data_IF_599909516746
#
_entry.id   IF_599909516746
#
_cell.length_a   1.000
_cell.length_b   1.000
_cell.length_c   1.000
_cell.angle_alpha   90.00
_cell.angle_beta   90.00
_cell.angle_gamma   90.00
#
_symmetry.space_group_name_H-M   'P 1'
#
loop_
_entity.id
_entity.type
_entity.pdbx_description
1 polymer ?
#
# COMPACT_ATOMS: atom_id res chain seq x y z
N UNK A 1 -11.02 -12.34 -23.02
CA UNK A 1 -9.63 -12.62 -22.71
C UNK A 1 -9.84 -11.17 -21.83
N UNK A 2 -10.20 -10.09 -22.05
CA UNK A 2 -10.27 -9.20 -21.39
C UNK A 2 -10.80 -8.89 -19.76
N UNK A 3 -11.95 -9.24 -20.00
CA UNK A 3 -12.84 -9.95 -18.88
C UNK A 3 -11.95 -10.52 -17.92
N UNK A 4 -12.17 -11.63 -18.25
CA UNK A 4 -11.17 -12.61 -17.44
C UNK A 4 -9.64 -11.81 -16.78
N UNK A 5 -8.63 -11.18 -17.63
CA UNK A 5 -7.82 -10.07 -16.90
C UNK A 5 -8.42 -9.46 -16.13
N UNK A 6 -9.42 -8.58 -16.58
CA UNK A 6 -9.86 -7.85 -15.43
C UNK A 6 -10.28 -8.12 -13.77
N UNK A 7 -11.36 -9.53 -13.75
CA UNK A 7 -11.40 -10.03 -12.49
C UNK A 7 -10.43 -10.83 -11.81
N UNK A 8 -9.56 -11.36 -12.44
CA UNK A 8 -8.18 -11.85 -12.19
C UNK A 8 -7.47 -10.67 -11.42
N UNK A 9 -7.43 -9.59 -12.14
CA UNK A 9 -6.41 -8.33 -11.39
C UNK A 9 -7.20 -7.73 -9.80
N UNK A 10 -8.60 -7.56 -10.45
CA UNK A 10 -9.52 -7.35 -9.13
C UNK A 10 -9.64 -8.02 -7.73
N UNK A 11 -9.77 -9.34 -8.25
CA UNK A 11 -9.75 -10.52 -7.19
C UNK A 11 -8.52 -10.26 -6.65
N UNK A 12 -7.17 -10.34 -7.09
CA UNK A 12 -6.03 -10.36 -6.42
C UNK A 12 -5.56 -9.24 -5.69
N UNK A 13 -6.23 -7.87 -6.42
CA UNK A 13 -6.00 -6.70 -5.66
C UNK A 13 -6.54 -6.54 -4.86
N UNK A 14 -8.09 -7.38 -4.40
CA UNK A 14 -8.89 -7.08 -3.24
C UNK A 14 -8.37 -8.23 -2.11
N UNK A 15 -7.39 -9.15 -2.84
CA UNK A 15 -7.30 -10.61 -1.46
C UNK A 15 -5.87 -9.34 -0.99
N UNK A 16 -4.63 -8.64 -1.70
CA UNK A 16 -4.04 -8.47 -0.91
C UNK A 16 -4.19 -6.82 -0.06
N UNK A 17 -5.20 -6.37 -0.44
CA UNK A 17 -5.48 -5.11 0.33
C UNK A 17 -5.80 -5.90 1.63
N UNK A 18 -7.09 -6.74 1.69
CA UNK A 18 -7.41 -7.79 3.02
C UNK A 18 -6.39 -8.33 3.71
N UNK A 19 -5.45 -8.49 3.22
CA UNK A 19 -4.03 -9.05 4.39
C UNK A 19 -3.21 -7.89 4.57
N UNK A 20 -3.21 -6.85 3.65
CA UNK A 20 -2.02 -5.38 4.22
C UNK A 20 -3.37 -5.00 5.36
N UNK A 21 -4.59 -4.82 4.90
CA UNK A 21 -5.35 -4.01 6.44
C UNK A 21 -4.76 -4.78 7.31
N UNK A 22 -5.67 -6.22 7.60
CA UNK A 22 -5.14 -7.25 8.81
C UNK A 22 -4.03 -7.05 9.48
N UNK A 23 -2.61 -6.93 8.55
CA UNK A 23 -1.36 -6.78 9.17
C UNK A 23 -0.83 -5.34 9.51
N UNK A 24 -1.65 -4.50 8.98
CA UNK A 24 -1.31 -2.67 9.24
C UNK A 24 -1.99 -3.02 10.68
N UNK A 25 -3.15 -3.41 10.52
CA UNK A 25 -3.84 -3.17 11.73
C UNK A 25 -3.45 -3.93 12.97
N UNK A 26 -2.59 -4.75 12.70
CA UNK A 26 -2.01 -5.64 13.99
C UNK A 26 -0.59 -4.98 14.28
N UNK A 27 0.31 -4.04 13.26
CA UNK A 27 1.20 -3.81 13.58
C UNK A 27 1.08 -2.44 14.43
N UNK A 28 -0.14 -1.89 14.05
CA UNK A 28 -0.50 -0.75 14.84
C UNK A 28 -1.00 -1.03 16.08
N UNK A 29 -1.77 -2.26 16.74
CA UNK A 29 -2.45 -2.55 17.47
C UNK A 29 -1.03 -2.69 19.03
N UNK A 30 0.05 -3.65 18.21
CA UNK A 30 1.26 -3.64 18.57
C UNK A 30 1.92 -2.25 19.66
N UNK A 31 2.01 -1.46 18.61
CA UNK A 31 2.85 -0.16 18.28
C UNK A 31 2.39 1.04 18.82
N UNK A 32 1.40 1.24 18.55
CA UNK A 32 0.68 2.47 19.20
C UNK A 32 0.31 2.48 20.27
N UNK A 33 -0.27 3.55 21.28
CA UNK A 33 -1.02 3.47 22.06
C UNK A 33 -2.60 3.57 22.11
N UNK A 34 -3.11 3.10 23.16
CA UNK A 34 -4.29 3.44 23.07
C UNK A 34 -5.02 4.57 22.61
N UNK A 35 -4.82 5.73 23.67
CA UNK A 35 -4.87 6.90 23.58
C UNK A 35 -4.74 7.41 22.21
N UNK A 36 -3.43 7.19 21.14
CA UNK A 36 -2.87 7.78 19.74
C UNK A 36 -3.31 6.91 18.26
N UNK A 37 -4.46 5.89 19.19
CA UNK A 37 -5.09 4.87 17.94
C UNK A 37 -5.98 5.85 17.09
N UNK A 38 -6.85 6.71 17.34
CA UNK A 38 -7.72 7.22 16.54
C UNK A 38 -7.41 8.32 15.64
N UNK A 39 -5.85 8.90 16.31
CA UNK A 39 -5.07 9.97 15.73
C UNK A 39 -4.53 9.10 14.91
N UNK A 40 -3.92 8.49 15.16
CA UNK A 40 -2.91 7.43 13.64
C UNK A 40 -4.12 6.96 12.58
N UNK A 41 -4.74 6.33 13.08
CA UNK A 41 -5.55 6.06 11.55
C UNK A 41 -6.65 7.29 11.15
N UNK A 42 -6.42 8.01 11.66
CA UNK A 42 -7.40 9.53 10.91
C UNK A 42 -6.40 10.35 9.84
N UNK A 43 -5.30 10.16 10.66
CA UNK A 43 -3.37 10.32 9.68
C UNK A 43 -3.07 9.36 8.37
N UNK A 44 -3.25 8.12 8.95
CA UNK A 44 -2.99 7.62 7.88
C UNK A 44 -4.11 7.27 6.41
N UNK A 45 -5.34 6.93 6.55
CA UNK A 45 -6.53 7.04 6.38
C UNK A 45 -6.18 8.34 5.34
N UNK A 46 -6.05 9.32 6.49
CA UNK A 46 -5.93 10.68 5.21
C UNK A 46 -5.21 10.94 4.37
N UNK A 47 -3.65 10.49 4.53
CA UNK A 47 -2.29 10.34 3.87
C UNK A 47 -3.02 9.47 2.40
N UNK A 48 -3.58 8.66 2.71
CA UNK A 48 -3.67 7.08 2.00
C UNK A 48 -4.97 8.03 1.41
N UNK A 49 -6.02 8.50 1.25
CA UNK A 49 -7.44 8.36 0.41
C UNK A 49 -6.49 10.28 -0.23
N UNK A 50 -5.86 10.59 0.27
CA UNK A 50 -5.40 12.08 -0.14
C UNK A 50 -4.31 12.08 -1.49
N UNK A 51 -3.82 10.92 -0.89
CA UNK A 51 -2.78 10.53 -2.40
C UNK A 51 -3.44 10.12 -3.49
N UNK A 52 -4.58 9.44 -3.39
CA UNK A 52 -4.97 8.57 -4.61
C UNK A 52 -5.55 9.77 -5.61
N UNK A 53 -5.95 10.69 -5.40
CA UNK A 53 -6.55 12.12 -6.52
C UNK A 53 -5.05 12.41 -7.31
N UNK A 54 -4.43 12.56 -6.18
CA UNK A 54 -2.41 13.23 -7.15
C UNK A 54 -2.33 11.60 -8.18
N UNK A 55 -2.15 10.56 -7.66
CA UNK A 55 -1.86 9.09 -8.44
C UNK A 55 -2.93 9.27 -9.62
N UNK A 56 -4.20 9.26 -9.55
CA UNK A 56 -5.10 9.60 -10.58
C UNK A 56 -4.93 10.94 -11.45
N UNK A 57 -4.65 12.29 -10.98
CA UNK A 57 -4.46 13.22 -12.10
C UNK A 57 -2.94 12.90 -12.62
N UNK A 58 -1.60 12.21 -11.99
CA UNK A 58 -0.79 12.27 -12.60
C UNK A 58 -0.60 10.78 -13.63
N UNK A 59 -1.87 9.75 -13.85
CA UNK A 59 -1.72 8.62 -14.44
C UNK A 59 -2.34 9.41 -15.64
N UNK A 60 -3.44 9.70 -15.64
CA UNK A 60 -4.21 10.72 -16.73
C UNK A 60 -3.61 11.41 -17.21
N UNK A 61 -2.52 12.60 -16.44
CA UNK A 61 -1.86 13.13 -17.97
C UNK A 61 -0.33 12.63 -18.30
N UNK A 62 0.20 11.43 -18.01
CA UNK A 62 0.91 10.70 -18.53
C UNK A 62 0.51 9.44 -19.54
N UNK A 63 -0.94 9.42 -19.54
CA UNK A 63 -1.53 8.85 -20.45
C UNK A 63 -1.84 9.66 -21.83
N UNK A 64 -2.40 10.73 -21.41
CA UNK A 64 -2.92 12.24 -22.25
C UNK A 64 -1.14 11.96 -23.17
N UNK A 65 0.00 12.42 -22.46
CA UNK A 65 1.10 12.69 -22.70
C UNK A 65 1.99 11.77 -24.02
N UNK A 66 1.86 10.71 -23.10
CA UNK A 66 2.43 9.88 -23.85
C UNK A 66 2.07 8.39 -24.20
N UNK A 67 0.87 8.44 -23.87
CA UNK A 67 -0.19 6.92 -24.61
C UNK A 67 -0.64 5.98 -22.93
N UNK A 68 -1.37 5.32 -23.57
CA UNK A 68 -1.92 4.23 -22.73
C UNK A 68 -0.95 3.08 -22.17
N UNK A 69 -0.34 3.13 -22.66
CA UNK A 69 0.58 1.67 -22.79
C UNK A 69 1.65 1.74 -22.01
N UNK A 70 2.09 3.23 -21.86
CA UNK A 70 3.36 3.96 -21.18
C UNK A 70 3.56 3.91 -19.94
N UNK A 71 2.07 5.25 -19.97
CA UNK A 71 1.59 5.12 -18.88
C UNK A 71 1.27 3.94 -17.83
N UNK A 72 1.01 2.66 -18.37
CA UNK A 72 0.32 1.36 -17.44
C UNK A 72 1.71 0.98 -16.96
N UNK A 73 2.61 0.93 -17.79
CA UNK A 73 4.43 0.51 -17.27
C UNK A 73 4.89 1.11 -16.00
N UNK A 74 4.70 2.59 -16.41
CA UNK A 74 4.96 3.52 -15.15
C UNK A 74 4.03 3.31 -14.28
N UNK A 75 3.05 3.33 -14.29
CA UNK A 75 2.30 2.57 -12.87
C UNK A 75 2.56 1.39 -12.61
N UNK A 76 2.77 0.71 -13.00
CA UNK A 76 3.30 -0.84 -12.90
C UNK A 76 4.69 -0.58 -12.30
N UNK A 77 5.66 -0.17 -12.46
CA UNK A 77 7.51 0.48 -11.77
C UNK A 77 7.16 0.89 -10.64
N UNK A 78 6.03 2.07 -10.30
CA UNK A 78 5.85 2.97 -9.11
C UNK A 78 5.28 2.34 -8.19
N UNK A 79 4.27 0.55 -8.64
CA UNK A 79 3.96 -0.14 -7.70
C UNK A 79 4.40 -0.99 -7.14
N UNK A 80 6.03 -0.89 -7.29
CA UNK A 80 6.83 -1.65 -7.46
C UNK A 80 7.63 -1.35 -5.40
N UNK A 81 7.74 0.12 -5.72
CA UNK A 81 8.51 0.94 -4.80
C UNK A 81 8.04 0.83 -3.10
N UNK A 82 6.76 0.69 -2.97
CA UNK A 82 6.27 0.31 -1.61
C UNK A 82 6.98 -0.91 -1.11
N UNK A 83 6.89 -2.18 -1.99
CA UNK A 83 7.83 -3.39 -2.18
C UNK A 83 9.14 -3.24 -1.41
N UNK A 84 9.63 -2.41 -2.15
CA UNK A 84 11.08 -2.28 -1.37
C UNK A 84 11.43 -1.48 -0.27
N UNK A 85 10.33 0.05 -0.31
CA UNK A 85 10.07 0.54 0.93
C UNK A 85 10.58 -0.27 2.43
N UNK A 86 9.19 -1.65 2.49
CA UNK A 86 8.60 -2.52 3.22
C UNK A 86 9.65 -3.52 3.72
N UNK A 87 10.43 -3.78 1.92
CA UNK A 87 11.94 -5.22 2.58
C UNK A 87 13.01 -4.12 3.34
N UNK A 88 13.16 -2.83 2.98
CA UNK A 88 14.29 -2.24 3.61
C UNK A 88 13.54 -1.50 5.16
N UNK A 89 12.18 -2.15 5.59
CA UNK A 89 12.02 -1.61 6.26
C UNK A 89 12.26 -2.62 7.88
N UNK A 90 12.94 -1.79 9.01
CA UNK A 90 13.37 -2.64 10.17
C UNK A 90 12.02 -3.50 11.11
N UNK A 91 10.94 -3.81 10.46
CA UNK A 91 9.51 -4.27 10.86
C UNK A 91 10.60 -5.92 11.32
N UNK A 92 11.43 -6.72 10.51
CA UNK A 92 11.90 -7.50 10.64
C UNK A 92 12.49 -7.38 11.93
N UNK A 93 12.80 -6.39 12.64
CA UNK A 93 13.86 -6.49 13.79
C UNK A 93 13.58 -6.56 14.81
N UNK A 94 12.13 -6.10 14.82
CA UNK A 94 11.00 -5.98 15.97
C UNK A 94 10.85 -7.02 16.37
N UNK A 95 10.52 -8.44 15.61
CA UNK A 95 10.47 -10.05 16.02
C UNK A 95 11.77 -10.14 16.82
N UNK A 96 12.87 -10.04 16.81
CA UNK A 96 13.83 -10.52 17.41
C UNK A 96 14.37 -9.70 18.85
N UNK A 97 13.93 -8.33 19.11
CA UNK A 97 13.75 -8.06 20.19
C UNK A 97 12.73 -8.51 21.01
N UNK A 98 11.64 -8.89 20.73
CA UNK A 98 10.63 -10.01 21.84
C UNK A 98 11.06 -10.98 22.27
N UNK A 99 11.56 -11.90 21.88
CA UNK A 99 12.12 -13.09 21.80
C UNK A 99 13.49 -13.01 22.54
N UNK A 100 14.25 -12.13 22.19
CA UNK A 100 15.44 -11.80 23.05
C UNK A 100 15.26 -11.20 24.86
N UNK A 101 13.93 -10.87 25.25
CA UNK A 101 13.73 -10.29 26.34
C UNK A 101 12.46 -11.40 27.14
N UNK A 102 11.91 -12.42 26.66
CA UNK A 102 11.12 -13.72 27.07
C UNK A 102 12.40 -14.68 27.45
#
# INVERSE_FOLDING_TARGET
TAIVFVTVGWTLESLARSLYGVSATSVRQALVPDRLQGRVIGLTTTAGTGAFPLGTLLGGALAEAFGLREAMFFAASVAVLPFIVVAASPIRTLRDSWTANS
#
